data_IF_989180529152
#
_entry.id   IF_989180529152
#
_cell.length_a   1.000
_cell.length_b   1.000
_cell.length_c   1.000
_cell.angle_alpha   90.00
_cell.angle_beta   90.00
_cell.angle_gamma   90.00
#
_symmetry.space_group_name_H-M   'P 1'
#
loop_
_entity.id
_entity.type
_entity.pdbx_description
1 polymer ?
2 non-polymer ?
3 non-polymer ?
4 water ?
#
# COMPACT_ATOMS: atom_id res chain seq x y z
N UNK A 1 -7.23 -7.14 26.66
CA UNK A 1 -7.77 -6.02 25.84
C UNK A 1 -7.64 -6.38 24.36
N UNK A 2 -8.33 -5.63 23.51
CA UNK A 2 -8.32 -5.91 22.08
C UNK A 2 -7.05 -5.30 21.45
N UNK A 3 -6.69 -5.84 20.30
CA UNK A 3 -5.55 -5.27 19.54
C UNK A 3 -6.13 -4.10 18.77
N UNK A 4 -5.63 -2.89 19.01
CA UNK A 4 -6.15 -1.71 18.31
C UNK A 4 -5.40 -1.58 16.98
N UNK A 5 -6.12 -1.50 15.89
CA UNK A 5 -5.56 -1.38 14.54
C UNK A 5 -6.06 -0.07 13.95
N UNK A 6 -5.14 0.69 13.35
CA UNK A 6 -5.57 1.87 12.59
C UNK A 6 -5.04 1.68 11.16
N UNK A 7 -5.91 1.79 10.16
CA UNK A 7 -5.57 1.53 8.76
C UNK A 7 -5.91 2.78 7.94
N UNK A 8 -5.03 3.16 7.03
CA UNK A 8 -5.29 4.31 6.14
C UNK A 8 -5.83 3.81 4.81
N UNK A 9 -6.58 4.65 4.12
CA UNK A 9 -7.12 4.30 2.77
C UNK A 9 -8.11 3.15 2.82
N UNK A 10 -9.21 3.25 3.58
CA UNK A 10 -10.13 2.11 3.68
C UNK A 10 -11.38 2.18 2.81
N UNK A 11 -11.47 3.13 1.89
CA UNK A 11 -12.67 3.28 1.08
C UNK A 11 -12.85 2.14 0.08
N UNK A 12 -11.77 1.51 -0.38
CA UNK A 12 -11.90 0.41 -1.31
C UNK A 12 -10.64 -0.46 -1.24
N UNK A 13 -10.68 -1.48 -2.09
CA UNK A 13 -9.51 -2.31 -2.26
C UNK A 13 -8.98 -2.95 -1.00
N UNK A 14 -7.63 -3.07 -0.97
CA UNK A 14 -7.04 -3.78 0.14
C UNK A 14 -7.43 -3.25 1.50
N UNK A 15 -7.38 -1.92 1.70
CA UNK A 15 -7.67 -1.34 3.01
C UNK A 15 -9.10 -1.67 3.45
N UNK A 16 -10.05 -1.58 2.53
CA UNK A 16 -11.45 -1.94 2.88
C UNK A 16 -11.60 -3.40 3.29
N UNK A 17 -10.98 -4.31 2.52
CA UNK A 17 -11.03 -5.72 2.80
C UNK A 17 -10.31 -6.07 4.09
N UNK A 18 -9.15 -5.47 4.37
CA UNK A 18 -8.44 -5.73 5.60
C UNK A 18 -9.23 -5.23 6.80
N UNK A 19 -9.76 -4.02 6.73
CA UNK A 19 -10.57 -3.48 7.84
C UNK A 19 -11.70 -4.47 8.20
N UNK A 20 -12.48 -4.96 7.24
CA UNK A 20 -13.60 -5.85 7.63
C UNK A 20 -13.16 -7.25 7.99
N UNK A 21 -12.07 -7.76 7.37
CA UNK A 21 -11.52 -9.05 7.78
C UNK A 21 -11.15 -8.98 9.28
N UNK A 22 -10.45 -7.90 9.69
CA UNK A 22 -10.05 -7.79 11.09
C UNK A 22 -11.26 -7.58 12.02
N UNK A 23 -12.13 -6.66 11.66
CA UNK A 23 -13.28 -6.34 12.53
C UNK A 23 -14.20 -7.55 12.69
N UNK A 24 -14.34 -8.33 11.65
CA UNK A 24 -15.20 -9.52 11.71
C UNK A 24 -14.47 -10.77 12.17
N UNK A 25 -13.21 -10.72 12.56
CA UNK A 25 -12.54 -11.93 13.02
C UNK A 25 -13.38 -12.64 14.07
N UNK A 26 -13.57 -13.96 13.92
CA UNK A 26 -14.36 -14.73 14.87
C UNK A 26 -13.92 -14.58 16.30
N UNK A 27 -12.63 -14.45 16.62
CA UNK A 27 -12.15 -14.23 17.97
C UNK A 27 -12.45 -12.86 18.56
N UNK A 28 -12.87 -11.88 17.76
CA UNK A 28 -13.13 -10.52 18.24
C UNK A 28 -11.94 -9.91 18.96
N UNK A 29 -10.73 -10.20 18.51
CA UNK A 29 -9.46 -9.76 19.01
C UNK A 29 -9.14 -8.31 18.62
N UNK A 30 -9.67 -7.83 17.53
CA UNK A 30 -9.29 -6.52 17.00
C UNK A 30 -10.34 -5.44 17.11
N UNK A 31 -9.90 -4.21 17.36
CA UNK A 31 -10.77 -3.04 17.36
C UNK A 31 -10.20 -2.26 16.15
N UNK A 32 -11.01 -1.97 15.15
CA UNK A 32 -10.43 -1.36 13.95
C UNK A 32 -10.87 0.07 13.68
N UNK A 33 -9.87 0.96 13.60
CA UNK A 33 -10.14 2.31 13.15
C UNK A 33 -9.84 2.32 11.63
N UNK A 34 -10.88 2.26 10.83
CA UNK A 34 -10.80 2.32 9.37
C UNK A 34 -10.86 3.79 8.96
N UNK A 35 -9.75 4.32 8.45
CA UNK A 35 -9.71 5.72 8.09
C UNK A 35 -9.76 5.92 6.59
N UNK A 36 -10.32 7.05 6.18
CA UNK A 36 -10.61 7.30 4.78
C UNK A 36 -10.34 8.79 4.51
N UNK A 37 -9.86 9.08 3.30
CA UNK A 37 -9.59 10.49 3.01
C UNK A 37 -10.83 11.34 3.07
N UNK A 38 -11.95 10.83 2.52
CA UNK A 38 -13.20 11.53 2.49
C UNK A 38 -14.30 10.62 3.06
N UNK A 39 -14.96 11.00 4.14
CA UNK A 39 -16.03 10.15 4.71
C UNK A 39 -17.19 9.96 3.75
N UNK A 40 -17.44 10.74 2.72
CA UNK A 40 -18.50 10.44 1.76
C UNK A 40 -18.28 9.13 1.02
N UNK A 41 -17.11 8.52 1.06
CA UNK A 41 -16.80 7.27 0.39
C UNK A 41 -16.94 6.07 1.31
N UNK A 42 -17.50 6.18 2.50
CA UNK A 42 -17.53 5.06 3.46
C UNK A 42 -18.61 4.02 3.25
N UNK A 43 -19.48 4.21 2.24
CA UNK A 43 -20.61 3.31 2.06
C UNK A 43 -20.24 1.89 1.75
N UNK A 44 -19.25 1.66 0.87
CA UNK A 44 -18.86 0.27 0.56
C UNK A 44 -18.27 -0.41 1.78
N UNK A 45 -17.53 0.35 2.58
CA UNK A 45 -16.95 -0.23 3.79
C UNK A 45 -18.06 -0.73 4.73
N UNK A 46 -19.07 0.10 4.99
CA UNK A 46 -20.18 -0.31 5.84
C UNK A 46 -21.03 -1.41 5.21
N UNK A 47 -21.19 -1.41 3.89
CA UNK A 47 -21.91 -2.51 3.26
C UNK A 47 -21.15 -3.82 3.47
N UNK A 48 -19.82 -3.76 3.35
CA UNK A 48 -19.01 -4.96 3.54
C UNK A 48 -18.99 -5.40 5.00
N UNK A 49 -18.93 -4.42 5.92
CA UNK A 49 -18.93 -4.67 7.33
C UNK A 49 -20.20 -5.43 7.74
N UNK A 50 -21.34 -4.97 7.23
CA UNK A 50 -22.60 -5.67 7.52
C UNK A 50 -22.62 -7.07 6.95
N UNK A 51 -22.09 -7.23 5.75
CA UNK A 51 -22.07 -8.54 5.07
C UNK A 51 -21.21 -9.54 5.84
N UNK A 52 -20.19 -9.11 6.55
CA UNK A 52 -19.39 -10.01 7.39
C UNK A 52 -19.79 -9.98 8.84
N UNK A 53 -20.91 -9.31 9.14
CA UNK A 53 -21.45 -9.21 10.49
C UNK A 53 -20.44 -8.72 11.50
N UNK A 54 -19.71 -7.62 11.22
CA UNK A 54 -18.79 -7.07 12.21
C UNK A 54 -19.61 -6.63 13.43
N UNK A 55 -19.25 -7.09 14.61
CA UNK A 55 -19.98 -6.72 15.81
C UNK A 55 -19.94 -5.20 15.99
N UNK A 56 -21.01 -4.65 16.56
CA UNK A 56 -21.07 -3.23 16.87
C UNK A 56 -19.91 -2.83 17.75
N UNK A 57 -19.16 -1.79 17.39
CA UNK A 57 -17.99 -1.35 18.10
C UNK A 57 -16.69 -2.01 17.64
N UNK A 58 -16.72 -2.98 16.76
CA UNK A 58 -15.48 -3.61 16.27
C UNK A 58 -14.79 -2.74 15.21
N UNK A 59 -15.55 -1.91 14.52
CA UNK A 59 -15.19 -1.08 13.42
C UNK A 59 -15.69 0.34 13.57
N UNK A 60 -14.75 1.28 13.46
CA UNK A 60 -15.11 2.71 13.53
C UNK A 60 -14.45 3.41 12.36
N UNK A 61 -15.10 4.43 11.77
CA UNK A 61 -14.51 5.16 10.69
C UNK A 61 -14.08 6.56 11.14
N UNK A 62 -12.92 6.99 10.65
CA UNK A 62 -12.45 8.35 10.93
C UNK A 62 -12.05 8.96 9.58
N UNK A 63 -12.20 10.24 9.42
CA UNK A 63 -11.64 10.92 8.26
C UNK A 63 -10.13 11.08 8.50
N UNK A 64 -9.27 10.74 7.56
CA UNK A 64 -7.83 10.93 7.74
C UNK A 64 -7.21 11.11 6.36
N UNK A 65 -6.82 12.33 6.05
CA UNK A 65 -6.22 12.58 4.78
C UNK A 65 -4.71 12.67 5.00
N UNK A 66 -3.95 11.67 4.55
CA UNK A 66 -2.52 11.63 4.82
C UNK A 66 -1.74 12.81 4.23
N UNK A 67 -2.28 13.65 3.37
CA UNK A 67 -1.59 14.86 2.92
C UNK A 67 -1.58 15.94 3.99
N UNK A 68 -2.35 15.81 5.07
CA UNK A 68 -2.40 16.86 6.10
C UNK A 68 -2.12 16.37 7.49
N UNK A 69 -1.03 16.83 8.08
CA UNK A 69 -0.59 16.48 9.41
C UNK A 69 -1.64 16.86 10.46
N UNK A 70 -2.49 17.85 10.19
CA UNK A 70 -3.54 18.19 11.14
C UNK A 70 -4.60 17.08 11.13
N UNK A 71 -4.88 16.52 9.96
CA UNK A 71 -5.84 15.42 9.85
C UNK A 71 -5.28 14.19 10.51
N UNK A 72 -3.97 13.94 10.37
CA UNK A 72 -3.31 12.79 10.96
C UNK A 72 -3.41 12.91 12.48
N UNK A 73 -3.03 14.09 13.00
CA UNK A 73 -3.10 14.30 14.45
C UNK A 73 -4.50 14.26 15.04
N UNK A 74 -5.53 14.75 14.36
CA UNK A 74 -6.89 14.68 14.90
C UNK A 74 -7.42 13.23 14.91
N UNK A 75 -7.02 12.43 13.92
CA UNK A 75 -7.50 11.03 13.93
C UNK A 75 -6.77 10.30 15.05
N UNK A 76 -5.49 10.57 15.30
CA UNK A 76 -4.76 9.94 16.39
C UNK A 76 -5.44 10.24 17.73
N UNK A 77 -5.90 11.48 17.88
CA UNK A 77 -6.56 11.84 19.14
C UNK A 77 -7.88 11.09 19.30
N UNK A 78 -8.58 10.73 18.23
CA UNK A 78 -9.83 10.01 18.29
C UNK A 78 -9.66 8.56 18.68
N UNK A 79 -8.46 8.01 18.84
CA UNK A 79 -8.26 6.63 19.26
C UNK A 79 -8.47 6.58 20.77
N UNK A 80 -9.70 6.26 21.18
CA UNK A 80 -10.10 6.32 22.60
C UNK A 80 -9.25 5.46 23.50
N UNK A 81 -8.70 4.35 23.01
CA UNK A 81 -7.82 3.51 23.82
C UNK A 81 -6.48 4.14 24.17
N UNK A 82 -6.06 5.20 23.51
CA UNK A 82 -4.80 5.87 23.80
C UNK A 82 -3.60 5.08 23.34
N UNK A 83 -3.81 4.17 22.37
CA UNK A 83 -2.70 3.40 21.86
C UNK A 83 -3.08 2.76 20.51
N UNK A 84 -2.07 2.45 19.71
CA UNK A 84 -2.33 1.74 18.45
C UNK A 84 -1.36 0.56 18.48
N UNK A 85 -1.89 -0.68 18.44
CA UNK A 85 -1.03 -1.83 18.44
C UNK A 85 -0.50 -2.14 17.05
N UNK A 86 -1.36 -1.90 16.07
CA UNK A 86 -1.05 -2.23 14.69
C UNK A 86 -1.40 -1.04 13.80
N UNK A 87 -0.41 -0.46 13.14
CA UNK A 87 -0.67 0.67 12.23
C UNK A 87 -0.48 0.14 10.81
N UNK A 88 -1.44 0.35 9.95
CA UNK A 88 -1.35 -0.14 8.55
C UNK A 88 -1.38 1.06 7.64
N UNK A 89 -0.22 1.32 7.03
CA UNK A 89 -0.07 2.41 6.06
C UNK A 89 -0.33 1.85 4.67
N UNK A 90 -1.55 2.03 4.19
CA UNK A 90 -2.06 1.53 2.94
C UNK A 90 -2.54 2.55 1.94
N UNK A 91 -2.87 3.75 2.35
CA UNK A 91 -3.34 4.81 1.46
C UNK A 91 -2.35 4.94 0.30
N UNK A 92 -2.87 5.04 -0.92
CA UNK A 92 -1.92 5.17 -2.04
C UNK A 92 -2.66 5.61 -3.29
N UNK A 93 -1.91 6.12 -4.23
CA UNK A 93 -2.32 6.56 -5.53
C UNK A 93 -1.46 5.94 -6.61
N UNK A 94 -2.12 5.69 -7.74
CA UNK A 94 -1.37 5.17 -8.90
C UNK A 94 -1.18 6.41 -9.77
N UNK A 95 -0.37 6.27 -10.80
CA UNK A 95 -0.18 7.28 -11.81
C UNK A 95 0.38 6.59 -13.05
N UNK A 96 -0.41 6.64 -14.14
CA UNK A 96 0.01 5.90 -15.33
C UNK A 96 0.05 6.81 -16.55
N UNK A 97 1.09 6.70 -17.32
CA UNK A 97 1.22 7.41 -18.59
C UNK A 97 2.65 7.81 -18.89
N UNK A 98 2.85 8.33 -20.10
CA UNK A 98 4.15 8.82 -20.54
C UNK A 98 4.63 9.86 -19.54
N UNK A 99 5.89 9.80 -19.11
CA UNK A 99 6.35 10.81 -18.12
C UNK A 99 6.06 12.26 -18.50
N UNK A 100 6.29 12.64 -19.76
CA UNK A 100 6.05 13.98 -20.27
C UNK A 100 4.57 14.36 -20.34
N UNK A 101 3.66 13.42 -20.27
CA UNK A 101 2.23 13.69 -20.25
C UNK A 101 1.65 13.87 -18.86
N UNK A 102 2.44 13.62 -17.80
CA UNK A 102 1.91 13.71 -16.44
C UNK A 102 1.93 15.12 -15.91
N UNK A 103 0.82 15.59 -15.29
CA UNK A 103 0.83 16.93 -14.74
C UNK A 103 1.77 16.99 -13.54
N UNK A 104 2.37 18.16 -13.39
CA UNK A 104 3.30 18.43 -12.29
C UNK A 104 2.60 18.23 -10.96
N UNK A 105 1.36 18.69 -10.85
CA UNK A 105 0.56 18.49 -9.67
C UNK A 105 0.26 17.02 -9.39
N UNK A 106 -0.05 16.25 -10.41
CA UNK A 106 -0.33 14.82 -10.29
C UNK A 106 0.94 14.11 -9.77
N UNK A 107 2.11 14.49 -10.32
CA UNK A 107 3.35 13.90 -9.82
C UNK A 107 3.59 14.18 -8.35
N UNK A 108 3.52 15.47 -7.94
CA UNK A 108 3.69 15.89 -6.57
C UNK A 108 2.67 15.22 -5.67
N UNK A 109 1.41 15.08 -6.08
CA UNK A 109 0.43 14.38 -5.28
C UNK A 109 0.78 12.94 -5.00
N UNK A 110 1.23 12.20 -6.01
CA UNK A 110 1.56 10.79 -5.80
C UNK A 110 2.64 10.69 -4.73
N UNK A 111 3.66 11.56 -4.82
CA UNK A 111 4.74 11.48 -3.82
C UNK A 111 4.29 11.93 -2.44
N UNK A 112 3.44 12.96 -2.37
CA UNK A 112 2.95 13.46 -1.10
C UNK A 112 2.06 12.46 -0.36
N UNK A 113 1.14 11.84 -1.10
CA UNK A 113 0.29 10.82 -0.51
C UNK A 113 1.08 9.55 -0.20
N UNK A 114 1.74 9.00 -1.18
CA UNK A 114 2.38 7.69 -1.03
C UNK A 114 3.60 7.70 -0.09
N UNK A 115 4.41 8.73 -0.20
CA UNK A 115 5.67 8.80 0.59
C UNK A 115 5.56 9.73 1.78
N UNK A 116 5.29 11.03 1.57
CA UNK A 116 5.23 11.95 2.70
C UNK A 116 4.08 11.62 3.63
N UNK A 117 2.96 11.16 3.09
CA UNK A 117 1.84 10.71 3.95
C UNK A 117 2.23 9.55 4.84
N UNK A 118 3.05 8.56 4.42
CA UNK A 118 3.46 7.51 5.31
C UNK A 118 4.47 8.06 6.32
N UNK A 119 5.35 8.93 5.83
CA UNK A 119 6.23 9.60 6.82
C UNK A 119 5.37 10.29 7.88
N UNK A 120 4.36 11.07 7.51
CA UNK A 120 3.48 11.73 8.46
C UNK A 120 2.83 10.75 9.44
N UNK A 121 2.38 9.58 8.94
CA UNK A 121 1.81 8.57 9.85
C UNK A 121 2.84 8.03 10.83
N UNK A 122 4.05 7.71 10.35
CA UNK A 122 5.11 7.19 11.19
C UNK A 122 5.57 8.20 12.21
N UNK A 123 5.61 9.49 11.83
CA UNK A 123 6.02 10.49 12.83
C UNK A 123 4.98 10.56 13.95
N UNK A 124 3.70 10.53 13.62
CA UNK A 124 2.61 10.64 14.56
C UNK A 124 2.46 9.41 15.46
N UNK A 125 2.73 8.21 14.95
CA UNK A 125 2.47 6.99 15.71
C UNK A 125 3.67 6.23 16.18
N UNK A 126 4.86 6.39 15.58
CA UNK A 126 6.02 5.63 15.99
C UNK A 126 6.51 5.94 17.41
N UNK A 127 6.57 7.19 17.81
CA UNK A 127 7.13 7.54 19.13
C UNK A 127 6.46 6.82 20.29
N UNK A 128 5.15 6.66 20.30
CA UNK A 128 4.44 5.96 21.36
C UNK A 128 4.76 4.47 21.33
N UNK A 129 4.98 3.91 20.14
CA UNK A 129 5.35 2.51 20.02
C UNK A 129 6.75 2.30 20.58
N UNK A 130 7.64 3.22 20.25
CA UNK A 130 9.04 3.09 20.73
C UNK A 130 9.09 3.20 22.25
N UNK A 131 8.31 4.08 22.85
CA UNK A 131 8.32 4.25 24.32
C UNK A 131 7.79 3.01 25.01
N UNK A 132 6.76 2.40 24.42
CA UNK A 132 6.16 1.19 24.93
C UNK A 132 6.99 -0.05 24.67
N UNK A 133 7.86 -0.02 23.65
CA UNK A 133 8.63 -1.21 23.34
C UNK A 133 7.76 -2.23 22.59
N UNK A 134 6.71 -1.77 21.90
CA UNK A 134 5.87 -2.71 21.16
C UNK A 134 5.00 -2.00 20.15
N UNK A 135 4.60 -2.76 19.13
CA UNK A 135 3.77 -2.19 18.06
C UNK A 135 4.21 -2.78 16.73
N UNK A 136 3.22 -2.86 15.83
CA UNK A 136 3.48 -3.44 14.52
C UNK A 136 3.04 -2.44 13.45
N UNK A 137 3.97 -2.26 12.50
CA UNK A 137 3.64 -1.36 11.40
C UNK A 137 3.64 -2.17 10.12
N UNK A 138 2.51 -2.17 9.42
CA UNK A 138 2.45 -2.87 8.15
C UNK A 138 2.29 -1.83 7.05
N UNK A 139 3.05 -1.94 5.98
CA UNK A 139 2.94 -0.99 4.87
C UNK A 139 2.57 -1.74 3.59
N UNK A 140 1.52 -1.28 2.90
CA UNK A 140 1.19 -1.95 1.62
C UNK A 140 2.30 -1.62 0.63
N UNK A 141 2.94 -2.64 0.11
CA UNK A 141 4.04 -2.49 -0.84
C UNK A 141 3.54 -2.89 -2.22
N UNK A 142 4.44 -3.07 -3.18
CA UNK A 142 4.04 -3.40 -4.54
C UNK A 142 5.20 -4.05 -5.25
N UNK A 143 4.94 -4.84 -6.27
CA UNK A 143 6.02 -5.38 -7.10
C UNK A 143 6.70 -4.19 -7.81
N UNK A 144 5.95 -3.12 -8.05
CA UNK A 144 6.45 -1.88 -8.67
C UNK A 144 7.41 -1.12 -7.74
N UNK A 145 7.51 -1.46 -6.46
CA UNK A 145 8.52 -0.83 -5.61
C UNK A 145 9.80 -1.67 -5.56
N UNK A 146 9.77 -2.82 -6.22
CA UNK A 146 10.91 -3.75 -6.28
C UNK A 146 11.54 -3.80 -7.68
N UNK A 147 10.81 -3.39 -8.69
CA UNK A 147 11.33 -3.38 -10.08
C UNK A 147 10.58 -2.35 -10.89
N UNK A 148 11.31 -1.66 -11.77
CA UNK A 148 10.68 -0.58 -12.55
C UNK A 148 9.74 -1.04 -13.65
N UNK A 149 8.58 -0.35 -13.79
CA UNK A 149 7.59 -0.72 -14.82
C UNK A 149 7.38 0.43 -15.78
N UNK A 150 7.49 0.21 -17.09
CA UNK A 150 7.29 1.24 -18.07
C UNK A 150 5.95 1.90 -17.89
N UNK A 151 5.95 3.23 -18.06
CA UNK A 151 4.76 4.08 -17.97
C UNK A 151 4.21 4.20 -16.56
N UNK A 152 4.95 3.72 -15.56
CA UNK A 152 4.61 3.77 -14.15
C UNK A 152 5.81 4.40 -13.39
N UNK A 153 6.51 5.26 -14.08
CA UNK A 153 7.74 5.88 -13.57
C UNK A 153 7.57 6.57 -12.23
N UNK A 154 6.53 7.38 -12.11
CA UNK A 154 6.33 8.13 -10.86
C UNK A 154 5.73 7.23 -9.82
N UNK A 155 4.80 6.34 -10.23
CA UNK A 155 4.25 5.40 -9.26
C UNK A 155 5.38 4.53 -8.68
N UNK A 156 6.17 3.98 -9.63
CA UNK A 156 7.33 3.15 -9.19
C UNK A 156 8.27 3.96 -8.29
N UNK A 157 8.54 5.21 -8.69
CA UNK A 157 9.41 6.06 -7.86
C UNK A 157 8.89 6.07 -6.46
N UNK A 158 7.59 6.30 -6.25
CA UNK A 158 6.95 6.32 -4.97
C UNK A 158 6.99 5.02 -4.22
N UNK A 159 6.81 3.83 -4.86
CA UNK A 159 6.81 2.56 -4.17
C UNK A 159 8.28 2.21 -3.79
N UNK A 160 9.21 2.44 -4.71
CA UNK A 160 10.62 2.27 -4.38
C UNK A 160 10.98 3.16 -3.16
N UNK A 161 10.42 4.38 -3.12
CA UNK A 161 10.71 5.25 -1.96
C UNK A 161 10.30 4.60 -0.66
N UNK A 162 9.14 3.90 -0.65
CA UNK A 162 8.67 3.25 0.57
C UNK A 162 9.56 2.13 0.99
N UNK A 163 10.14 1.41 0.01
CA UNK A 163 11.08 0.35 0.33
C UNK A 163 12.29 0.95 1.09
N UNK A 164 12.81 2.08 0.58
CA UNK A 164 13.97 2.73 1.17
C UNK A 164 13.62 3.28 2.56
N UNK A 165 12.46 3.90 2.64
CA UNK A 165 11.98 4.42 3.93
C UNK A 165 11.92 3.34 4.96
N UNK A 166 11.21 2.23 4.70
CA UNK A 166 10.97 1.15 5.62
C UNK A 166 12.21 0.36 5.96
N UNK A 167 13.07 0.14 4.94
CA UNK A 167 14.28 -0.62 5.25
C UNK A 167 15.18 0.19 6.16
N UNK A 168 15.28 1.50 5.94
CA UNK A 168 16.12 2.37 6.77
C UNK A 168 15.60 2.37 8.21
N UNK A 169 14.29 2.47 8.40
CA UNK A 169 13.67 2.42 9.71
C UNK A 169 13.84 1.09 10.39
N UNK A 170 13.65 0.02 9.63
CA UNK A 170 13.83 -1.33 10.17
C UNK A 170 15.20 -1.56 10.80
N UNK A 171 16.27 -1.06 10.17
CA UNK A 171 17.63 -1.19 10.68
C UNK A 171 17.70 -0.58 12.07
N UNK A 172 17.04 0.57 12.29
CA UNK A 172 17.07 1.17 13.62
C UNK A 172 16.15 0.49 14.62
N UNK A 173 14.92 0.17 14.19
CA UNK A 173 13.90 -0.37 15.03
C UNK A 173 14.13 -1.79 15.52
N UNK A 174 15.11 -2.51 15.05
CA UNK A 174 15.41 -3.89 15.38
C UNK A 174 15.39 -4.17 16.87
N UNK A 175 16.15 -3.46 17.70
CA UNK A 175 16.14 -3.65 19.14
C UNK A 175 15.09 -2.90 19.93
N UNK A 176 14.21 -2.08 19.32
CA UNK A 176 13.16 -1.37 20.03
C UNK A 176 11.92 -2.22 20.27
N UNK A 177 11.78 -3.40 19.67
CA UNK A 177 10.51 -4.15 19.89
C UNK A 177 9.40 -3.69 18.94
N UNK A 178 9.64 -2.74 18.05
CA UNK A 178 8.63 -2.24 17.13
C UNK A 178 8.93 -2.89 15.78
N UNK A 179 7.94 -3.57 15.20
CA UNK A 179 8.20 -4.33 13.98
C UNK A 179 7.59 -3.69 12.75
N UNK A 180 8.42 -3.49 11.74
CA UNK A 180 7.88 -2.95 10.48
C UNK A 180 7.95 -3.98 9.40
N UNK A 181 6.88 -4.09 8.60
CA UNK A 181 6.87 -5.02 7.49
C UNK A 181 6.13 -4.45 6.28
N UNK A 182 6.65 -4.74 5.11
CA UNK A 182 6.04 -4.42 3.83
C UNK A 182 5.29 -5.65 3.32
N UNK A 183 4.07 -5.44 2.82
CA UNK A 183 3.33 -6.55 2.22
C UNK A 183 3.34 -6.38 0.71
N UNK A 184 4.18 -7.17 0.04
CA UNK A 184 4.47 -6.95 -1.37
C UNK A 184 3.43 -7.62 -2.28
N UNK A 185 2.59 -6.79 -2.85
CA UNK A 185 1.54 -7.28 -3.71
C UNK A 185 1.85 -7.13 -5.20
N UNK A 186 1.34 -8.10 -5.98
CA UNK A 186 1.33 -8.00 -7.45
C UNK A 186 -0.03 -7.40 -7.74
N UNK A 187 -0.63 -7.70 -8.89
CA UNK A 187 -1.94 -7.21 -9.25
C UNK A 187 -3.03 -7.82 -8.36
N UNK A 188 -3.94 -7.02 -7.90
CA UNK A 188 -5.03 -7.38 -7.03
C UNK A 188 -6.37 -6.89 -7.62
N UNK A 189 -7.39 -7.73 -7.58
CA UNK A 189 -8.73 -7.38 -8.02
C UNK A 189 -9.35 -6.38 -7.05
N UNK A 190 -9.41 -5.11 -7.37
CA UNK A 190 -10.02 -4.15 -6.44
C UNK A 190 -11.16 -3.42 -7.17
N UNK A 199 -8.12 10.18 -21.05
CA UNK A 199 -8.59 10.11 -22.43
C UNK A 199 -7.38 9.98 -23.34
N UNK A 200 -7.46 9.11 -24.34
CA UNK A 200 -6.38 8.90 -25.29
C UNK A 200 -5.97 10.22 -25.93
N UNK A 201 -6.96 11.02 -26.30
CA UNK A 201 -6.82 12.33 -26.90
C UNK A 201 -5.94 13.25 -26.06
N UNK A 202 -6.09 13.24 -24.74
CA UNK A 202 -5.23 14.09 -23.91
C UNK A 202 -3.82 13.52 -23.79
N UNK A 203 -3.66 12.21 -23.73
CA UNK A 203 -2.30 11.66 -23.65
C UNK A 203 -1.60 11.92 -24.98
N UNK A 204 -2.29 11.66 -26.11
CA UNK A 204 -1.68 11.88 -27.41
C UNK A 204 -1.27 13.32 -27.62
N UNK A 205 -2.02 14.30 -27.13
CA UNK A 205 -1.60 15.70 -27.22
C UNK A 205 -0.34 16.00 -26.46
N UNK A 206 0.03 15.21 -25.45
CA UNK A 206 1.19 15.47 -24.63
C UNK A 206 2.39 14.60 -24.92
N UNK A 207 2.33 13.71 -25.91
CA UNK A 207 3.52 12.88 -26.16
C UNK A 207 3.73 12.64 -27.65
N UNK A 208 4.73 11.88 -28.05
CA UNK A 208 4.90 11.63 -29.48
C UNK A 208 4.10 10.38 -29.84
N UNK A 209 3.89 10.17 -31.15
CA UNK A 209 3.12 9.05 -31.63
C UNK A 209 3.72 7.71 -31.31
N UNK A 210 5.05 7.60 -31.25
CA UNK A 210 5.73 6.35 -30.94
C UNK A 210 5.57 5.96 -29.46
N UNK A 211 5.77 6.97 -28.62
CA UNK A 211 5.52 6.72 -27.18
C UNK A 211 4.05 6.36 -26.98
N UNK A 212 3.14 7.04 -27.64
CA UNK A 212 1.70 6.76 -27.52
C UNK A 212 1.40 5.32 -27.91
N UNK A 213 2.03 4.83 -28.96
CA UNK A 213 1.86 3.46 -29.44
C UNK A 213 2.39 2.45 -28.43
N UNK A 214 3.55 2.78 -27.84
CA UNK A 214 4.15 1.92 -26.82
C UNK A 214 3.23 1.88 -25.58
N UNK A 215 2.62 3.01 -25.26
CA UNK A 215 1.67 3.08 -24.19
C UNK A 215 0.52 2.12 -24.43
N UNK A 216 -0.03 2.08 -25.66
CA UNK A 216 -1.10 1.13 -25.98
C UNK A 216 -0.63 -0.28 -25.69
N UNK A 217 0.56 -0.62 -26.18
CA UNK A 217 1.13 -1.94 -26.03
C UNK A 217 1.25 -2.29 -24.53
N UNK A 218 1.76 -1.35 -23.75
CA UNK A 218 1.87 -1.58 -22.29
C UNK A 218 0.50 -1.92 -21.72
N UNK A 219 -0.52 -1.13 -22.03
CA UNK A 219 -1.87 -1.27 -21.54
C UNK A 219 -2.47 -2.60 -21.96
N UNK A 220 -2.21 -3.03 -23.19
CA UNK A 220 -2.77 -4.34 -23.61
C UNK A 220 -2.12 -5.44 -22.81
N UNK A 221 -0.79 -5.33 -22.63
CA UNK A 221 -0.05 -6.30 -21.85
C UNK A 221 -0.50 -6.33 -20.39
N UNK A 222 -0.71 -5.16 -19.80
CA UNK A 222 -1.16 -5.00 -18.42
C UNK A 222 -2.50 -5.67 -18.18
N UNK A 223 -3.42 -5.43 -19.12
CA UNK A 223 -4.75 -6.03 -19.05
C UNK A 223 -4.64 -7.54 -19.06
N UNK A 224 -3.74 -8.14 -19.84
CA UNK A 224 -3.61 -9.58 -19.89
C UNK A 224 -2.99 -10.14 -18.61
N UNK A 225 -1.98 -9.41 -18.11
CA UNK A 225 -1.41 -9.86 -16.83
C UNK A 225 -2.48 -9.82 -15.75
N UNK A 226 -3.29 -8.76 -15.70
CA UNK A 226 -4.31 -8.62 -14.66
C UNK A 226 -5.35 -9.74 -14.77
N UNK A 227 -5.84 -9.95 -15.99
CA UNK A 227 -6.82 -11.00 -16.27
C UNK A 227 -6.37 -12.38 -15.83
N UNK A 228 -5.11 -12.70 -16.03
CA UNK A 228 -4.49 -13.95 -15.68
C UNK A 228 -3.99 -14.06 -14.25
N UNK A 229 -3.50 -12.96 -13.67
CA UNK A 229 -2.85 -13.08 -12.37
C UNK A 229 -3.36 -12.25 -11.22
N UNK A 230 -4.40 -11.46 -11.40
CA UNK A 230 -4.84 -10.62 -10.28
C UNK A 230 -5.32 -11.50 -9.14
N UNK A 231 -4.90 -11.23 -7.92
CA UNK A 231 -5.35 -12.00 -6.77
C UNK A 231 -6.60 -11.37 -6.14
N UNK A 232 -7.41 -12.19 -5.47
CA UNK A 232 -8.56 -11.66 -4.75
C UNK A 232 -8.03 -10.85 -3.56
N UNK A 233 -8.65 -9.77 -3.16
CA UNK A 233 -8.22 -8.99 -2.02
C UNK A 233 -8.37 -9.76 -0.71
N UNK A 234 -9.20 -10.83 -0.68
CA UNK A 234 -9.28 -11.58 0.58
C UNK A 234 -7.94 -12.30 0.83
N UNK A 235 -7.38 -12.84 -0.25
CA UNK A 235 -6.14 -13.58 -0.20
C UNK A 235 -4.98 -12.65 0.18
N UNK A 236 -4.97 -11.45 -0.37
CA UNK A 236 -3.97 -10.43 -0.07
C UNK A 236 -4.12 -9.95 1.36
N UNK A 237 -5.37 -9.62 1.77
CA UNK A 237 -5.61 -9.20 3.13
C UNK A 237 -5.11 -10.23 4.12
N UNK A 238 -5.24 -11.52 3.91
CA UNK A 238 -4.77 -12.54 4.83
C UNK A 238 -3.25 -12.54 5.04
N UNK A 239 -2.49 -12.07 4.05
CA UNK A 239 -1.02 -11.99 4.25
C UNK A 239 -0.76 -10.93 5.31
N UNK A 240 -1.55 -9.84 5.36
CA UNK A 240 -1.37 -8.89 6.46
C UNK A 240 -1.54 -9.55 7.82
N UNK A 241 -2.60 -10.40 7.94
CA UNK A 241 -2.87 -11.13 9.17
C UNK A 241 -1.72 -12.06 9.53
N UNK A 242 -1.17 -12.74 8.52
CA UNK A 242 -0.01 -13.61 8.72
C UNK A 242 1.14 -12.81 9.32
N UNK A 243 1.47 -11.67 8.73
CA UNK A 243 2.54 -10.83 9.26
C UNK A 243 2.26 -10.39 10.69
N UNK A 244 1.02 -10.01 10.99
CA UNK A 244 0.63 -9.56 12.31
C UNK A 244 0.83 -10.57 13.43
N UNK A 245 0.57 -11.82 13.09
CA UNK A 245 0.68 -12.90 14.07
C UNK A 245 2.06 -13.51 14.14
N UNK A 246 2.99 -13.12 13.26
CA UNK A 246 4.33 -13.72 13.39
C UNK A 246 5.01 -13.12 14.61
N UNK A 247 5.59 -13.94 15.46
CA UNK A 247 6.31 -13.48 16.64
C UNK A 247 7.53 -12.63 16.30
N UNK A 248 8.19 -12.95 15.18
CA UNK A 248 9.36 -12.18 14.72
C UNK A 248 9.17 -11.95 13.23
N UNK A 249 8.35 -10.95 12.91
CA UNK A 249 8.01 -10.68 11.52
C UNK A 249 9.22 -10.25 10.71
N UNK A 250 9.26 -10.61 9.45
CA UNK A 250 10.32 -10.16 8.53
C UNK A 250 9.95 -8.80 7.95
N UNK A 251 10.97 -8.14 7.38
CA UNK A 251 10.78 -6.86 6.76
C UNK A 251 9.80 -6.98 5.58
N UNK A 252 9.83 -8.05 4.83
CA UNK A 252 8.95 -8.21 3.68
C UNK A 252 8.18 -9.53 3.62
N UNK A 253 6.92 -9.45 3.24
CA UNK A 253 6.05 -10.60 3.00
C UNK A 253 5.64 -10.48 1.53
N UNK A 254 5.55 -11.55 0.78
CA UNK A 254 5.16 -11.49 -0.62
C UNK A 254 3.77 -12.13 -0.75
N UNK A 255 2.86 -11.50 -1.49
CA UNK A 255 1.53 -12.10 -1.60
C UNK A 255 1.49 -13.20 -2.65
N UNK A 256 2.55 -13.26 -3.46
CA UNK A 256 2.65 -14.21 -4.54
C UNK A 256 4.15 -14.47 -4.83
N UNK A 257 4.38 -15.62 -5.48
CA UNK A 257 5.79 -15.88 -5.83
C UNK A 257 6.02 -15.61 -7.30
N UNK A 258 5.02 -15.18 -8.02
CA UNK A 258 5.03 -14.99 -9.45
C UNK A 258 6.12 -14.07 -10.00
N UNK A 259 6.49 -13.03 -9.27
CA UNK A 259 7.50 -12.10 -9.75
C UNK A 259 8.88 -12.33 -9.19
N UNK A 260 9.09 -13.29 -8.32
CA UNK A 260 10.39 -13.58 -7.71
C UNK A 260 11.48 -13.86 -8.74
N UNK A 261 11.22 -14.72 -9.71
CA UNK A 261 12.19 -14.96 -10.78
C UNK A 261 12.65 -13.66 -11.42
N UNK A 262 11.74 -12.76 -11.81
CA UNK A 262 12.12 -11.48 -12.40
C UNK A 262 12.96 -10.68 -11.39
N UNK A 263 12.49 -10.67 -10.15
CA UNK A 263 13.18 -10.01 -9.06
C UNK A 263 14.61 -10.55 -8.96
N UNK A 264 14.80 -11.87 -8.99
CA UNK A 264 16.15 -12.43 -8.86
C UNK A 264 17.06 -12.08 -10.00
N UNK A 265 16.57 -12.04 -11.24
CA UNK A 265 17.31 -11.61 -12.40
C UNK A 265 17.81 -10.17 -12.23
N UNK A 266 16.86 -9.35 -11.77
CA UNK A 266 17.13 -7.93 -11.53
C UNK A 266 18.25 -7.81 -10.52
N UNK A 267 18.05 -8.47 -9.37
CA UNK A 267 19.02 -8.44 -8.28
C UNK A 267 20.36 -9.05 -8.64
N UNK A 268 20.47 -10.02 -9.52
CA UNK A 268 21.70 -10.67 -9.93
C UNK A 268 22.56 -9.99 -10.99
N UNK A 269 22.05 -8.94 -11.62
CA UNK A 269 22.84 -8.16 -12.57
C UNK A 269 22.66 -6.71 -12.11
N UNK A 270 23.54 -6.26 -11.25
CA UNK A 270 23.52 -4.92 -10.70
C UNK A 270 23.75 -3.84 -11.74
N UNK A 271 24.27 -4.15 -12.93
CA UNK A 271 24.32 -3.15 -13.98
C UNK A 271 22.91 -2.80 -14.46
N UNK A 272 21.90 -3.66 -14.21
CA UNK A 272 20.54 -3.38 -14.65
C UNK A 272 20.23 -3.78 -16.07
N UNK A 273 21.22 -4.15 -16.89
CA UNK A 273 21.03 -4.55 -18.26
C UNK A 273 20.14 -5.76 -18.48
N UNK A 274 20.29 -6.82 -17.69
CA UNK A 274 19.45 -7.99 -17.90
C UNK A 274 17.97 -7.67 -17.64
N UNK A 275 17.72 -6.97 -16.53
CA UNK A 275 16.34 -6.59 -16.22
C UNK A 275 15.73 -5.73 -17.30
N UNK A 276 16.40 -4.64 -17.71
CA UNK A 276 15.85 -3.75 -18.70
C UNK A 276 15.52 -4.51 -19.99
N UNK A 277 16.45 -5.36 -20.46
CA UNK A 277 16.11 -6.14 -21.65
C UNK A 277 14.95 -7.10 -21.43
N UNK A 278 14.96 -7.89 -20.37
CA UNK A 278 13.89 -8.87 -20.10
C UNK A 278 12.53 -8.23 -19.94
N UNK A 279 12.46 -7.10 -19.21
CA UNK A 279 11.17 -6.44 -19.00
C UNK A 279 10.74 -5.75 -20.27
N UNK A 280 11.63 -5.22 -21.10
CA UNK A 280 11.24 -4.64 -22.37
C UNK A 280 10.56 -5.71 -23.25
N UNK A 281 11.18 -6.88 -23.31
CA UNK A 281 10.60 -7.99 -24.06
C UNK A 281 9.30 -8.48 -23.44
N UNK A 282 9.20 -8.58 -22.12
CA UNK A 282 7.99 -9.06 -21.46
C UNK A 282 6.81 -8.16 -21.81
N UNK A 283 6.99 -6.85 -21.74
CA UNK A 283 5.90 -5.92 -22.02
C UNK A 283 5.65 -5.65 -23.49
N UNK A 284 6.71 -5.50 -24.27
CA UNK A 284 6.57 -5.08 -25.66
C UNK A 284 6.80 -6.20 -26.66
#
# INVERSE_FOLDING_TARGET
ARTVVLITGCSSGIGLHLAVRLASDPSQSFKVYATLRDLKTQGRLWEAARALACPPGSLETLQLDVRDSKSVAAARERVTEGRVDVLVCNAGLGLLGPLEALGEDAVASVLDVNVVGTVRMLQAFLPDMKRRGSGRVLVTGSVGGLMGLPFNDVYCASKFALEGLCESLAVLLLPFGVHLSLIECGPVHTAFMEKVLGSPEEVLDRTDIHTFHRFYQYLAHSKQVFREAAQNPEEVAEVFLTALRAPKPTLRYFTTERFLPLLRMRLDDPSGSNYVTAMHREVFGDVPAKAEAGAEAGGGAGPGAEDEAGRSAVGDPELGDPPAAPQ
#
